data_IF_977708096681
#
_entry.id   IF_977708096681
#
_cell.length_a   1.000
_cell.length_b   1.000
_cell.length_c   1.000
_cell.angle_alpha   90.00
_cell.angle_beta   90.00
_cell.angle_gamma   90.00
#
_symmetry.space_group_name_H-M   'P 1'
#
loop_
_entity.id
_entity.type
_entity.pdbx_description
1 polymer ?
#
# COMPACT_ATOMS: atom_id res chain seq x y z
N UNK A 1 -11.62 -75.09 15.28
CA UNK A 1 -11.30 -73.96 15.34
C UNK A 1 -10.39 -73.68 14.60
N UNK A 2 -10.07 -73.60 12.86
CA UNK A 2 -8.64 -73.42 12.00
C UNK A 2 -9.09 -72.17 11.92
N UNK A 3 -8.58 -71.13 12.01
CA UNK A 3 -8.63 -70.20 10.97
C UNK A 3 -7.00 -69.51 10.34
N UNK A 4 -6.96 -70.46 9.35
CA UNK A 4 -5.36 -70.09 8.60
C UNK A 4 -5.69 -69.15 7.05
N UNK A 5 -4.98 -68.42 6.95
CA UNK A 5 -5.20 -67.94 5.69
C UNK A 5 -6.22 -67.09 5.02
N UNK A 6 -6.32 -65.46 5.62
CA UNK A 6 -6.44 -64.59 4.82
C UNK A 6 -5.87 -63.00 4.96
N UNK A 7 -4.44 -63.38 4.55
CA UNK A 7 -3.21 -62.24 4.39
C UNK A 7 -3.43 -61.69 3.53
N UNK A 8 -4.29 -60.52 3.87
CA UNK A 8 -4.61 -59.46 2.86
C UNK A 8 -3.51 -59.25 1.64
N UNK A 9 -3.27 -59.57 0.26
CA UNK A 9 -2.47 -59.19 -0.81
C UNK A 9 -2.81 -57.98 -1.69
N UNK A 10 -3.48 -56.97 -0.80
CA UNK A 10 -4.02 -55.72 -1.64
C UNK A 10 -2.99 -54.21 -1.12
N UNK A 11 -2.19 -54.78 -0.36
CA UNK A 11 -1.06 -53.52 -0.38
C UNK A 11 -0.15 -52.93 -0.87
N UNK A 12 0.40 -52.76 -2.03
CA UNK A 12 0.86 -52.36 -2.89
C UNK A 12 2.43 -51.92 -1.80
N UNK A 13 3.32 -52.68 -1.63
CA UNK A 13 4.54 -52.20 -1.18
C UNK A 13 5.28 -51.69 -1.98
N UNK A 14 4.93 -50.43 -2.73
CA UNK A 14 6.05 -49.50 -3.53
C UNK A 14 6.60 -48.71 -2.49
N UNK A 15 7.46 -49.80 -2.18
CA UNK A 15 9.16 -49.07 -1.27
C UNK A 15 10.01 -49.01 -3.34
N UNK A 16 9.47 -48.23 -3.69
CA UNK A 16 10.53 -47.52 -4.46
C UNK A 16 11.27 -46.49 -3.77
N UNK A 17 12.75 -47.28 -3.14
CA UNK A 17 13.18 -46.14 -2.92
C UNK A 17 14.13 -45.18 -3.78
N UNK A 18 13.14 -44.27 -3.77
CA UNK A 18 13.82 -43.09 -4.56
C UNK A 18 14.87 -42.17 -4.05
N UNK A 19 16.43 -43.14 -4.53
CA UNK A 19 17.53 -41.67 -4.45
C UNK A 19 16.85 -41.18 -5.43
N UNK A 20 16.48 -39.97 -4.44
CA UNK A 20 16.32 -38.31 -4.90
C UNK A 20 17.73 -37.79 -4.91
N UNK A 21 18.90 -37.18 -5.07
CA UNK A 21 20.06 -36.80 -4.98
C UNK A 21 19.55 -35.64 -4.18
N UNK A 22 19.46 -35.48 -2.87
CA UNK A 22 19.48 -34.16 -2.08
C UNK A 22 20.11 -33.48 -2.43
N UNK A 23 20.19 -32.63 -3.70
CA UNK A 23 20.96 -31.27 -4.10
C UNK A 23 20.35 -30.57 -3.17
N UNK A 24 21.46 -29.64 -2.68
CA UNK A 24 21.31 -28.66 -1.11
C UNK A 24 21.34 -27.65 -1.59
N UNK A 25 20.05 -27.13 -1.87
CA UNK A 25 19.51 -25.87 -2.15
C UNK A 25 20.12 -25.06 -1.51
N UNK A 26 20.21 -24.86 0.12
CA UNK A 26 21.01 -23.78 0.62
C UNK A 26 22.46 -23.98 0.14
N UNK A 27 22.99 -24.83 0.05
CA UNK A 27 24.68 -24.82 -0.30
C UNK A 27 24.58 -24.33 -1.91
N UNK A 28 23.92 -24.32 -3.11
CA UNK A 28 23.69 -23.81 -3.42
C UNK A 28 23.78 -22.56 -3.82
N UNK A 29 22.41 -22.19 -3.11
CA UNK A 29 21.82 -20.95 -2.78
C UNK A 29 23.21 -19.50 -2.60
N UNK A 30 23.96 -20.10 -1.33
CA UNK A 30 25.38 -19.30 -1.18
C UNK A 30 26.27 -19.19 -2.43
N UNK A 31 26.69 -20.12 -2.86
CA UNK A 31 27.52 -20.23 -3.70
C UNK A 31 27.00 -19.51 -4.93
N UNK A 32 25.76 -19.24 -5.29
CA UNK A 32 25.27 -18.51 -6.36
C UNK A 32 25.10 -17.02 -6.69
N UNK A 33 25.27 -17.06 -5.25
CA UNK A 33 25.23 -15.37 -4.54
C UNK A 33 26.95 -15.05 -4.64
N UNK A 34 27.70 -15.77 -4.13
CA UNK A 34 29.11 -15.41 -4.08
C UNK A 34 29.62 -15.12 -6.07
N UNK A 35 28.94 -16.17 -6.45
CA UNK A 35 29.30 -16.19 -8.07
C UNK A 35 28.46 -15.00 -8.62
N UNK A 36 27.11 -14.67 -8.26
CA UNK A 36 26.28 -13.03 -8.57
C UNK A 36 27.62 -12.18 -8.20
N UNK A 37 28.18 -11.89 -7.37
CA UNK A 37 28.81 -10.66 -6.80
C UNK A 37 29.98 -10.80 -7.60
N UNK A 38 30.57 -12.03 -7.87
CA UNK A 38 31.71 -11.65 -8.65
C UNK A 38 31.60 -11.66 -9.86
N UNK A 39 30.75 -12.63 -10.41
CA UNK A 39 30.16 -11.83 -12.37
C UNK A 39 30.36 -10.51 -12.57
N UNK A 40 29.28 -10.00 -11.78
CA UNK A 40 28.41 -8.65 -11.60
C UNK A 40 29.62 -7.89 -11.81
N UNK A 41 30.77 -7.66 -11.10
CA UNK A 41 32.16 -7.06 -10.85
C UNK A 41 32.98 -7.74 -12.42
N UNK A 42 33.64 -6.36 -12.54
CA UNK A 42 34.59 -6.12 -13.66
C UNK A 42 35.79 -7.31 -13.64
N UNK A 43 36.23 -7.21 -11.98
CA UNK A 43 37.00 -7.98 -11.74
C UNK A 43 37.30 -9.30 -12.41
N UNK A 44 35.83 -10.31 -12.67
CA UNK A 44 36.06 -11.38 -13.21
C UNK A 44 36.94 -11.49 -14.70
N UNK A 45 36.10 -10.57 -15.46
CA UNK A 45 36.83 -10.61 -16.55
C UNK A 45 38.50 -9.92 -16.92
N UNK A 46 38.66 -9.28 -15.68
CA UNK A 46 40.15 -8.81 -15.58
C UNK A 46 40.79 -9.86 -15.78
N UNK A 47 40.76 -10.91 -14.39
CA UNK A 47 41.63 -12.12 -14.42
C UNK A 47 41.54 -13.14 -15.07
N UNK A 48 40.24 -13.20 -15.73
CA UNK A 48 40.29 -14.19 -16.81
C UNK A 48 41.29 -13.60 -18.28
N UNK A 49 41.62 -12.15 -18.14
CA UNK A 49 41.98 -11.99 -18.90
C UNK A 49 43.62 -12.23 -18.77
N UNK A 50 43.96 -11.57 -17.59
CA UNK A 50 45.18 -12.11 -17.28
C UNK A 50 45.82 -13.80 -17.21
N UNK A 51 44.75 -14.34 -16.97
CA UNK A 51 44.85 -16.02 -17.28
C UNK A 51 45.50 -16.42 -18.84
N UNK A 52 44.23 -15.86 -19.48
CA UNK A 52 44.47 -16.02 -21.18
C UNK A 52 45.56 -15.85 -21.46
N UNK A 53 46.51 -14.50 -21.11
CA UNK A 53 47.49 -13.58 -21.69
C UNK A 53 48.81 -14.77 -20.89
N UNK A 54 48.84 -15.08 -19.70
CA UNK A 54 50.05 -16.12 -19.24
C UNK A 54 50.05 -17.20 -19.73
N UNK A 55 48.85 -17.75 -20.27
CA UNK A 55 48.73 -18.93 -21.22
C UNK A 55 49.04 -19.21 -22.42
N UNK A 56 48.97 -18.17 -22.74
CA UNK A 56 49.29 -17.65 -24.61
C UNK A 56 51.10 -18.01 -24.26
N UNK A 57 51.37 -16.50 -23.40
CA UNK A 57 53.00 -16.56 -22.86
C UNK A 57 53.81 -17.73 -22.78
N UNK A 58 53.18 -18.76 -21.12
CA UNK A 58 53.77 -19.93 -21.62
C UNK A 58 53.90 -20.72 -22.47
N UNK A 59 52.57 -20.67 -23.43
CA UNK A 59 52.89 -21.67 -25.21
C UNK A 59 53.85 -21.13 -25.41
N UNK A 60 54.52 -19.63 -25.41
CA UNK A 60 55.12 -19.08 -26.76
C UNK A 60 56.35 -19.59 -26.07
N UNK A 61 56.80 -19.56 -24.61
CA UNK A 61 57.87 -19.79 -24.50
C UNK A 61 58.12 -21.30 -24.28
N UNK A 62 57.53 -22.48 -24.12
CA UNK A 62 56.91 -23.72 -23.96
C UNK A 62 56.99 -24.39 -25.69
N UNK A 63 57.05 -23.86 -26.53
CA UNK A 63 57.09 -23.76 -27.81
C UNK A 63 58.79 -24.13 -28.16
N UNK A 64 59.64 -23.85 -27.44
CA UNK A 64 61.11 -24.30 -27.19
C UNK A 64 61.36 -26.11 -27.02
N UNK A 65 60.24 -26.33 -26.40
CA UNK A 65 59.94 -27.54 -26.23
C UNK A 65 59.04 -28.46 -26.68
N UNK A 66 58.65 -28.18 -27.74
CA UNK A 66 57.76 -28.75 -28.73
C UNK A 66 56.17 -29.32 -27.89
N UNK A 67 55.84 -28.78 -27.09
CA UNK A 67 54.95 -29.26 -26.15
C UNK A 67 53.36 -28.98 -26.74
N UNK A 68 53.35 -27.79 -28.02
CA UNK A 68 52.29 -27.62 -28.31
C UNK A 68 52.36 -26.87 -29.85
N UNK A 69 52.98 -27.17 -31.00
CA UNK A 69 53.20 -27.07 -31.88
C UNK A 69 52.13 -25.99 -32.88
N UNK A 70 52.08 -24.77 -33.32
CA UNK A 70 51.02 -24.27 -34.42
C UNK A 70 49.90 -25.05 -35.02
N UNK A 71 48.53 -25.31 -35.18
CA UNK A 71 47.97 -24.23 -34.28
C UNK A 71 47.18 -24.75 -32.67
N UNK A 72 47.87 -24.72 -31.89
CA UNK A 72 47.86 -24.71 -30.28
C UNK A 72 46.39 -25.65 -29.99
N UNK A 73 46.58 -26.76 -30.47
CA UNK A 73 45.33 -27.41 -29.86
C UNK A 73 44.95 -28.02 -28.81
N UNK A 74 45.57 -27.89 -27.90
CA UNK A 74 45.58 -27.89 -26.48
C UNK A 74 44.49 -26.85 -25.91
N UNK A 75 44.85 -25.61 -26.43
CA UNK A 75 44.44 -24.61 -25.65
C UNK A 75 42.68 -24.03 -26.66
N UNK A 76 42.57 -24.66 -27.69
CA UNK A 76 41.61 -24.86 -28.15
C UNK A 76 40.88 -25.52 -27.47
N UNK A 77 41.35 -26.80 -27.42
CA UNK A 77 40.40 -28.01 -26.56
C UNK A 77 40.09 -27.36 -25.34
N UNK A 78 40.72 -26.60 -24.39
CA UNK A 78 41.12 -25.83 -23.12
C UNK A 78 39.44 -25.09 -23.07
N UNK A 79 39.25 -24.40 -24.17
CA UNK A 79 38.35 -22.93 -24.10
C UNK A 79 36.88 -23.67 -24.56
N UNK A 80 37.07 -24.42 -25.79
CA UNK A 80 36.22 -25.12 -25.75
C UNK A 80 34.97 -25.96 -25.00
N UNK A 81 35.88 -26.63 -24.01
CA UNK A 81 35.65 -27.43 -22.88
C UNK A 81 34.98 -26.42 -22.14
N UNK A 82 35.51 -25.25 -21.77
CA UNK A 82 35.31 -23.93 -21.05
C UNK A 82 34.01 -23.49 -21.20
N UNK A 83 34.06 -23.15 -22.48
CA UNK A 83 32.42 -22.68 -23.16
C UNK A 83 31.36 -23.84 -22.75
N UNK A 84 31.39 -25.13 -23.28
CA UNK A 84 30.69 -26.43 -23.03
C UNK A 84 29.92 -26.24 -21.47
N UNK A 85 31.26 -25.89 -20.06
CA UNK A 85 30.89 -26.62 -18.91
C UNK A 85 30.11 -25.19 -18.39
N UNK A 86 30.27 -23.38 -19.17
CA UNK A 86 29.55 -22.73 -18.61
C UNK A 86 27.99 -22.30 -19.24
N UNK A 87 27.87 -23.15 -20.10
CA UNK A 87 25.64 -22.99 -20.61
C UNK A 87 25.41 -24.07 -19.40
N UNK A 88 25.37 -24.96 -18.72
CA UNK A 88 24.67 -25.61 -17.62
C UNK A 88 25.09 -24.59 -16.33
N UNK A 89 26.21 -24.35 -16.26
CA UNK A 89 26.28 -23.17 -14.92
C UNK A 89 25.40 -22.29 -15.00
N UNK A 90 25.37 -21.60 -15.98
CA UNK A 90 24.23 -20.19 -16.55
C UNK A 90 23.73 -20.86 -16.01
N UNK A 91 22.52 -21.79 -16.80
CA UNK A 91 21.21 -22.25 -16.61
C UNK A 91 21.13 -22.49 -15.16
N UNK A 92 22.25 -23.05 -14.44
CA UNK A 92 21.54 -23.07 -13.13
C UNK A 92 21.41 -21.85 -12.13
N UNK A 93 22.02 -20.89 -12.61
CA UNK A 93 21.95 -20.11 -11.74
C UNK A 93 20.97 -18.54 -12.30
N UNK A 94 20.48 -19.36 -13.81
CA UNK A 94 19.29 -18.62 -14.62
C UNK A 94 18.05 -19.18 -13.45
N UNK A 95 17.72 -20.29 -13.92
CA UNK A 95 16.90 -20.97 -13.23
C UNK A 95 16.15 -20.66 -11.54
N UNK A 96 17.25 -20.10 -10.93
CA UNK A 96 17.07 -19.36 -9.10
C UNK A 96 16.98 -18.37 -9.53
N UNK A 97 17.33 -17.46 -10.43
CA UNK A 97 17.00 -16.09 -10.85
C UNK A 97 15.35 -15.83 -10.99
N UNK A 98 15.12 -16.64 -12.06
CA UNK A 98 14.02 -16.72 -12.53
C UNK A 98 12.63 -17.12 -11.60
N UNK A 99 13.08 -17.96 -10.43
CA UNK A 99 12.17 -18.46 -9.35
C UNK A 99 12.00 -17.41 -8.57
N UNK A 100 13.21 -16.96 -7.84
CA UNK A 100 13.18 -15.88 -7.02
C UNK A 100 12.13 -14.53 -7.13
N UNK A 101 12.41 -14.11 -8.72
CA UNK A 101 11.94 -13.08 -9.20
C UNK A 101 10.31 -13.12 -9.54
N UNK A 102 9.94 -14.54 -9.95
CA UNK A 102 8.85 -15.62 -9.68
C UNK A 102 7.83 -14.68 -8.28
N UNK A 103 8.64 -15.52 -7.57
CA UNK A 103 8.16 -15.39 -5.72
C UNK A 103 7.44 -13.89 -5.61
N UNK A 104 8.79 -12.84 -5.75
CA UNK A 104 8.66 -11.49 -5.77
C UNK A 104 7.40 -11.44 -6.54
N UNK A 105 7.16 -11.28 -7.68
CA UNK A 105 6.23 -10.81 -8.40
C UNK A 105 5.15 -11.39 -7.60
N UNK A 106 4.77 -12.70 -7.68
CA UNK A 106 3.72 -13.39 -7.00
C UNK A 106 3.35 -12.44 -5.81
N UNK A 107 3.92 -11.90 -5.05
CA UNK A 107 4.06 -11.37 -3.79
C UNK A 107 3.44 -9.87 -3.93
N UNK A 108 3.88 -9.13 -5.09
CA UNK A 108 3.64 -7.77 -5.08
C UNK A 108 2.51 -7.76 -5.83
N UNK A 109 1.70 -8.68 -7.01
CA UNK A 109 0.20 -8.93 -7.21
C UNK A 109 -0.32 -8.75 -6.16
N UNK A 110 -0.26 -10.11 -4.86
CA UNK A 110 -1.11 -10.45 -3.75
C UNK A 110 -1.32 -8.91 -3.16
N UNK A 111 -0.15 -8.21 -3.06
CA UNK A 111 -0.08 -6.65 -1.85
C UNK A 111 -0.78 -5.64 -2.89
N UNK A 112 -1.13 -5.43 -4.26
CA UNK A 112 -1.60 -4.85 -5.03
C UNK A 112 -2.72 -5.27 -4.86
N UNK A 113 -3.28 -6.47 -4.83
CA UNK A 113 -4.62 -6.99 -4.29
C UNK A 113 -5.41 -6.74 -3.35
N UNK A 114 -4.63 -6.59 -2.59
CA UNK A 114 -4.84 -6.55 -1.14
C UNK A 114 -5.29 -4.83 -1.25
N UNK A 115 -4.54 -4.01 -1.28
CA UNK A 115 -4.08 -2.25 -1.78
C UNK A 115 -5.49 -2.19 -2.50
N UNK A 116 -5.84 -2.53 -3.50
CA UNK A 116 -7.35 -2.04 -4.09
C UNK A 116 -7.91 -2.40 -3.26
N UNK A 117 -8.23 -3.50 -3.17
CA UNK A 117 -9.34 -4.15 -1.68
C UNK A 117 -9.47 -3.01 -0.96
N UNK A 118 -8.28 -2.98 0.10
CA UNK A 118 -8.38 -1.39 1.25
C UNK A 118 -9.10 -0.54 0.59
N UNK A 119 -8.41 0.17 -0.40
CA UNK A 119 -8.84 1.40 -1.06
C UNK A 119 -10.48 1.59 -1.67
N UNK A 120 -10.50 0.37 -2.16
CA UNK A 120 -12.32 0.17 -2.08
C UNK A 120 -13.31 0.56 -1.14
N UNK A 121 -12.57 -0.58 -0.30
CA UNK A 121 -13.19 -0.28 1.13
C UNK A 121 -13.56 1.37 1.55
N UNK A 122 -12.34 1.74 2.18
CA UNK A 122 -12.29 2.84 2.46
C UNK A 122 -12.95 4.00 1.17
N UNK A 123 -13.07 4.03 0.40
CA UNK A 123 -14.13 4.90 -0.72
C UNK A 123 -15.40 4.49 -0.66
N UNK A 124 -15.56 3.30 0.06
CA UNK A 124 -17.08 2.81 0.03
C UNK A 124 -17.72 3.46 1.41
N UNK A 125 -16.81 3.38 2.37
CA UNK A 125 -16.78 3.88 3.61
C UNK A 125 -16.58 5.58 3.57
N UNK A 126 -16.14 5.94 2.91
CA UNK A 126 -16.05 7.38 2.23
C UNK A 126 -17.15 8.39 1.77
N UNK A 127 -18.13 7.28 1.39
CA UNK A 127 -19.20 7.51 0.34
C UNK A 127 -20.33 7.76 1.23
N UNK A 128 -20.11 6.56 2.36
CA UNK A 128 -21.60 5.87 3.58
C UNK A 128 -21.15 7.25 4.53
N UNK A 129 -20.08 7.89 4.76
CA UNK A 129 -19.49 8.77 5.88
C UNK A 129 -19.97 10.12 5.27
N UNK A 130 -19.65 10.59 3.89
CA UNK A 130 -20.36 11.94 3.12
C UNK A 130 -21.95 11.84 3.03
N UNK A 131 -22.34 10.51 2.63
CA UNK A 131 -24.06 10.54 3.22
C UNK A 131 -24.25 10.79 4.56
N UNK A 132 -24.17 10.21 5.41
CA UNK A 132 -24.14 10.62 6.40
C UNK A 132 -24.19 12.11 7.05
N UNK A 133 -23.21 12.49 6.69
CA UNK A 133 -22.39 13.72 7.08
C UNK A 133 -23.74 14.93 6.11
N UNK A 134 -23.86 14.79 4.65
CA UNK A 134 -24.75 15.32 4.65
C UNK A 134 -25.82 15.71 4.53
N UNK A 135 -26.38 14.40 5.15
CA UNK A 135 -27.96 14.65 6.38
C UNK A 135 -28.13 15.63 6.84
N UNK A 136 -27.09 15.33 7.97
CA UNK A 136 -26.98 16.36 9.34
C UNK A 136 -26.24 17.52 8.97
N UNK A 137 -25.67 18.12 7.79
CA UNK A 137 -24.99 19.29 7.47
C UNK A 137 -26.41 19.59 6.53
N UNK A 138 -27.50 19.57 6.37
CA UNK A 138 -28.12 20.20 5.40
C UNK A 138 -29.00 21.51 5.98
N UNK A 139 -28.66 22.31 5.16
CA UNK A 139 -29.06 23.86 5.15
C UNK A 139 -30.37 24.25 6.30
N UNK A 140 -31.60 23.09 6.07
CA UNK A 140 -32.90 23.09 6.62
C UNK A 140 -32.36 22.55 8.05
N UNK A 141 -31.70 21.49 8.50
CA UNK A 141 -31.65 20.58 9.02
C UNK A 141 -30.88 21.92 10.78
N UNK A 142 -29.59 22.81 10.06
CA UNK A 142 -28.94 23.62 10.90
C UNK A 142 -29.74 24.73 11.00
N UNK A 143 -31.22 25.32 9.68
CA UNK A 143 -32.08 26.49 10.05
C UNK A 143 -32.79 25.82 11.28
N UNK A 144 -33.67 25.06 11.02
CA UNK A 144 -34.57 24.27 12.35
C UNK A 144 -33.60 24.70 13.75
N UNK A 145 -32.61 23.89 13.60
CA UNK A 145 -31.49 24.02 14.98
C UNK A 145 -31.83 25.50 15.59
N UNK A 146 -31.19 26.47 14.44
CA UNK A 146 -31.32 27.69 14.99
C UNK A 146 -32.70 28.25 15.30
N UNK A 147 -33.86 27.95 14.69
CA UNK A 147 -34.70 28.29 15.02
C UNK A 147 -35.49 27.90 15.96
N UNK A 148 -35.19 26.66 16.96
CA UNK A 148 -35.64 25.62 18.16
C UNK A 148 -34.53 26.93 18.76
N UNK A 149 -33.52 27.27 18.74
CA UNK A 149 -32.37 27.46 19.65
C UNK A 149 -33.22 29.28 19.97
N UNK A 150 -33.70 29.97 18.51
CA UNK A 150 -34.28 31.03 18.91
C UNK A 150 -35.69 31.15 19.74
N UNK A 151 -36.24 29.82 19.44
CA UNK A 151 -37.83 29.81 20.10
C UNK A 151 -37.46 29.82 21.66
N UNK A 152 -36.54 28.64 22.13
CA UNK A 152 -35.92 28.71 23.84
C UNK A 152 -35.59 29.76 24.11
N UNK A 153 -34.96 30.36 23.62
CA UNK A 153 -34.10 32.02 23.85
C UNK A 153 -35.41 32.62 24.27
N UNK A 154 -36.08 33.17 23.27
CA UNK A 154 -37.16 34.00 23.40
C UNK A 154 -38.23 33.26 24.79
N UNK A 155 -38.18 32.36 24.81
CA UNK A 155 -39.33 31.92 25.65
C UNK A 155 -39.04 32.23 27.06
N UNK A 156 -37.27 32.15 27.22
CA UNK A 156 -36.68 32.38 28.45
C UNK A 156 -36.49 34.04 28.57
N UNK A 157 -36.99 34.91 27.48
CA UNK A 157 -36.83 35.97 27.39
C UNK A 157 -38.50 37.50 27.82
N UNK A 158 -39.74 36.28 28.06
CA UNK A 158 -40.38 37.01 27.83
C UNK A 158 -40.76 38.43 29.25
N UNK A 159 -39.85 37.83 30.12
CA UNK A 159 -39.99 38.88 31.37
C UNK A 159 -39.67 40.58 31.12
N UNK A 160 -38.95 41.24 30.06
CA UNK A 160 -38.10 42.68 29.74
C UNK A 160 -38.90 43.32 28.52
N UNK A 161 -39.99 42.54 27.91
CA UNK A 161 -40.60 43.80 26.34
C UNK A 161 -42.00 44.44 27.00
N UNK A 162 -42.50 43.79 28.06
CA UNK A 162 -44.06 44.12 28.32
C UNK A 162 -43.88 45.57 29.37
N UNK A 163 -42.42 45.37 29.99
CA UNK A 163 -42.72 47.02 30.44
C UNK A 163 -42.36 48.50 29.76
N UNK A 164 -42.27 48.29 28.47
CA UNK A 164 -41.80 49.69 28.07
C UNK A 164 -42.70 50.17 27.18
N UNK A 165 -43.62 49.29 26.57
CA UNK A 165 -44.99 49.69 25.95
C UNK A 165 -45.95 50.28 26.89
N UNK A 166 -46.00 49.91 28.10
CA UNK A 166 -46.83 50.22 29.23
C UNK A 166 -46.59 51.63 29.86
N UNK A 167 -45.30 52.29 29.87
CA UNK A 167 -44.84 53.43 30.42
C UNK A 167 -44.99 54.61 29.42
N UNK A 168 -44.76 54.50 28.04
CA UNK A 168 -45.20 55.29 26.77
C UNK A 168 -46.56 55.85 26.86
N UNK A 169 -47.49 54.64 27.11
CA UNK A 169 -49.03 54.97 27.11
C UNK A 169 -49.21 55.38 27.80
N UNK A 170 -48.84 55.25 29.06
CA UNK A 170 -49.59 56.47 30.09
C UNK A 170 -48.93 58.07 30.58
N UNK A 171 -47.72 58.46 29.66
CA UNK A 171 -47.58 59.72 29.51
C UNK A 171 -48.12 60.47 28.76
N UNK A 172 -48.55 59.80 27.50
CA UNK A 172 -49.53 60.39 26.08
C UNK A 172 -50.94 60.83 26.61
N UNK A 173 -50.94 60.00 27.66
CA UNK A 173 -52.46 59.98 28.00
C UNK A 173 -52.54 61.10 29.26
N UNK A 174 -51.74 61.37 29.89
CA UNK A 174 -51.56 62.31 31.13
C UNK A 174 -51.71 63.70 30.75
N UNK A 175 -51.10 63.72 29.43
CA UNK A 175 -50.80 65.50 28.81
C UNK A 175 -51.80 65.86 28.54
N UNK A 176 -52.33 65.03 27.40
CA UNK A 176 -53.94 65.76 26.91
C UNK A 176 -54.92 65.78 27.20
N UNK A 177 -55.03 65.36 29.05
CA UNK A 177 -56.05 65.81 30.00
C UNK A 177 -55.81 66.57 30.71
N UNK A 178 -54.78 67.34 30.68
CA UNK A 178 -54.35 68.57 31.61
C UNK A 178 -54.90 70.15 30.90
N UNK A 179 -54.37 70.09 29.30
CA UNK A 179 -54.99 71.01 28.57
C UNK A 179 -56.28 71.36 28.26
N UNK A 180 -57.33 70.55 28.78
CA UNK A 180 -58.91 70.54 28.16
C UNK A 180 -59.21 71.23 29.63
N UNK A 181 -58.60 71.53 30.34
CA UNK A 181 -59.60 72.16 31.44
C UNK A 181 -58.90 73.76 32.16
N UNK A 182 -58.76 74.49 31.03
CA UNK A 182 -58.45 76.20 31.79
C UNK A 182 -59.26 77.12 30.52
N UNK A 183 -60.72 76.85 30.06
CA UNK A 183 -61.16 78.34 30.04
C UNK A 183 -62.48 78.64 31.05
N UNK A 184 -62.75 80.23 31.81
CA UNK A 184 -63.79 80.10 32.61
C UNK A 184 -64.94 80.56 31.62
N UNK A 185 -66.24 81.12 32.13
CA UNK A 185 -67.53 81.65 32.29
C UNK A 185 -67.46 83.34 32.89
N UNK A 186 -68.05 84.04 32.15
CA UNK A 186 -68.46 85.35 32.87
C UNK A 186 -68.33 86.41 31.51
N UNK A 187 -69.27 86.88 31.59
CA UNK A 187 -70.73 87.27 32.16
C UNK A 187 -71.55 88.50 30.91
N UNK A 188 -72.63 88.26 30.92
CA UNK A 188 -73.58 89.58 29.96
C UNK A 188 -73.23 90.83 30.30
N UNK A 189 -73.53 91.90 29.42
CA UNK A 189 -74.22 93.25 29.57
C UNK A 189 -74.12 93.63 28.02
N UNK A 190 -75.10 94.15 27.23
CA UNK A 190 -75.91 95.77 27.50
C UNK A 190 -74.59 96.67 26.80
N UNK A 191 -75.18 97.06 25.19
CA UNK A 191 -75.66 97.92 24.55
C UNK A 191 -75.94 97.84 23.86
#
# INVERSE_FOLDING_TARGET
MSESARQRLDTPRLSRRRFTPRVDIEAVGRFSESIARFLGTGRYLAIQTVIVIVWILLNLFAVSLQWDPYPFILLNLAFSTQAAYAAPLILLAQNRQENRDRVALEEDRRRAEQTKADTEFLARELAALRLSVGEVATRDYLRRELEDLRELIAELQPAKETKSKSEKKKTTRHEVRHEARAVPRDDASVE
#
